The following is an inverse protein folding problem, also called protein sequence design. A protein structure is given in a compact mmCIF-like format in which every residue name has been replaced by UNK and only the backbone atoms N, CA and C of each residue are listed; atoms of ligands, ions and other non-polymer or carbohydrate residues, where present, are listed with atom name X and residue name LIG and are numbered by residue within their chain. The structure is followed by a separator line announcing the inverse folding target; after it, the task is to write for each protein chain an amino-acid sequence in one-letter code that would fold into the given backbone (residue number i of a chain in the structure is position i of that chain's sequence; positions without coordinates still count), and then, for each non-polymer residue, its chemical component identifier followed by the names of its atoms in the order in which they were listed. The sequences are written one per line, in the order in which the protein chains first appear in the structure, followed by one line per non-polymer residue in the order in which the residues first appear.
data_IF_459075426401
#
_entry.id   IF_459075426401
#
_cell.length_a   1.000
_cell.length_b   1.000
_cell.length_c   1.000
_cell.angle_alpha   90.00
_cell.angle_beta   90.00
_cell.angle_gamma   90.00
#
_symmetry.space_group_name_H-M   'P 1'
#
loop_
_entity.id
_entity.type
_entity.pdbx_description
1 polymer ?
#
# COMPACT_ATOMS: atom_id res chain seq x y z
N UNK A 1 -52.79 27.30 39.03
CA UNK A 1 -51.25 28.10 38.50
C UNK A 1 -50.57 26.62 38.06
N UNK A 2 -49.78 26.03 36.91
CA UNK A 2 -49.22 25.23 36.58
C UNK A 2 -48.20 25.70 36.19
N UNK A 3 -47.20 25.32 37.18
CA UNK A 3 -45.47 24.72 37.04
C UNK A 3 -44.81 24.16 35.80
N UNK A 4 -44.82 24.51 35.00
CA UNK A 4 -44.02 23.98 33.60
C UNK A 4 -42.11 24.17 34.22
N UNK A 5 -41.76 22.89 34.50
CA UNK A 5 -40.69 22.67 34.20
C UNK A 5 -40.32 22.26 33.14
N UNK A 6 -38.96 23.08 32.60
CA UNK A 6 -38.58 23.49 31.40
C UNK A 6 -36.78 22.20 31.82
N UNK A 7 -36.60 21.16 31.55
CA UNK A 7 -35.98 20.21 31.54
C UNK A 7 -34.60 20.67 30.32
N UNK A 8 -33.79 21.12 31.00
CA UNK A 8 -32.77 21.86 29.66
C UNK A 8 -31.74 20.46 29.73
N UNK A 9 -31.57 20.05 28.09
CA UNK A 9 -31.07 18.83 28.16
C UNK A 9 -29.33 19.55 27.42
N UNK A 10 -28.54 18.84 28.60
CA UNK A 10 -27.21 19.57 28.42
C UNK A 10 -26.27 18.26 26.97
N UNK A 11 -26.54 18.32 26.25
CA UNK A 11 -26.11 17.78 25.09
C UNK A 11 -24.11 18.19 25.57
N UNK A 12 -23.23 16.90 26.66
CA UNK A 12 -22.33 17.50 26.40
C UNK A 12 -21.71 16.54 25.33
N UNK A 13 -20.87 17.04 23.71
CA UNK A 13 -20.64 17.22 23.23
C UNK A 13 -19.13 17.06 23.80
N UNK A 14 -19.09 14.98 23.85
CA UNK A 14 -17.85 14.48 24.26
C UNK A 14 -16.64 14.39 22.90
N UNK A 15 -16.11 15.42 22.76
CA UNK A 15 -15.03 15.25 21.30
C UNK A 15 -14.01 14.64 22.05
N UNK A 16 -14.10 13.62 21.93
CA UNK A 16 -12.59 12.68 21.95
C UNK A 16 -11.70 13.24 20.85
N UNK A 17 -10.49 13.87 21.59
CA UNK A 17 -9.88 14.21 20.66
C UNK A 17 -8.88 13.00 21.32
N UNK A 18 -9.16 12.05 19.58
CA UNK A 18 -7.98 11.04 19.29
C UNK A 18 -6.35 11.80 20.07
N UNK A 19 -6.08 11.09 20.96
CA UNK A 19 -4.39 11.09 21.14
C UNK A 19 -3.86 10.97 20.10
N UNK A 20 -2.55 11.11 19.91
CA UNK A 20 -1.79 10.30 18.96
C UNK A 20 -1.49 9.23 18.64
N UNK A 21 -1.34 9.04 20.10
CA UNK A 21 -1.38 6.98 19.88
C UNK A 21 -2.85 6.29 19.40
N UNK A 22 -4.02 7.28 19.19
CA UNK A 22 -5.09 6.79 18.97
C UNK A 22 -4.73 5.85 17.01
N UNK A 23 -3.96 6.66 16.60
CA UNK A 23 -3.36 6.69 14.75
C UNK A 23 -3.28 5.30 14.60
N UNK A 24 -3.84 4.88 13.80
CA UNK A 24 -3.36 3.10 13.04
C UNK A 24 -2.34 3.10 12.55
N UNK A 25 -1.57 2.25 12.54
CA UNK A 25 -0.56 1.78 11.52
C UNK A 25 -0.95 0.88 10.72
N UNK A 26 -0.97 1.90 9.15
CA UNK A 26 -0.67 1.46 7.85
C UNK A 26 0.26 0.89 6.94
N UNK A 27 0.34 -0.14 6.70
CA UNK A 27 0.88 -1.20 5.78
C UNK A 27 -0.11 -1.60 4.92
N UNK A 28 0.61 -0.70 3.66
CA UNK A 28 -0.17 -1.41 2.24
C UNK A 28 1.07 -2.29 1.04
N UNK A 29 0.51 -3.05 1.10
CA UNK A 29 0.92 -3.92 -0.24
C UNK A 29 0.56 -4.05 -0.86
N UNK A 30 1.30 -4.13 -2.31
CA UNK A 30 0.49 -3.81 -3.66
C UNK A 30 1.29 -4.91 -4.38
N UNK A 31 0.67 -5.89 -4.81
CA UNK A 31 1.63 -6.49 -5.75
C UNK A 31 1.61 -5.74 -7.32
N UNK A 32 3.08 -6.27 -8.09
CA UNK A 32 2.87 -5.92 -9.42
C UNK A 32 2.19 -6.80 -10.43
N UNK A 33 1.51 -7.17 -11.64
CA UNK A 33 1.15 -7.78 -12.38
C UNK A 33 0.01 -8.95 -11.72
N UNK A 34 -0.58 -9.01 -10.85
CA UNK A 34 -0.95 -9.91 -9.77
C UNK A 34 -2.56 -9.96 -10.07
N UNK A 35 -3.25 -10.64 -10.51
CA UNK A 35 -4.76 -10.74 -10.99
C UNK A 35 -5.11 -11.56 -9.32
N UNK A 36 -6.82 -12.05 -9.65
CA UNK A 36 -7.10 -12.69 -8.43
C UNK A 36 -6.84 -14.03 -8.31
N UNK A 37 -5.58 -14.14 -8.21
CA UNK A 37 -4.95 -15.71 -7.78
C UNK A 37 -4.47 -15.79 -6.38
N UNK A 38 -5.50 -16.29 -5.53
CA UNK A 38 -4.83 -16.97 -4.04
C UNK A 38 -5.92 -17.58 -3.63
N UNK A 39 -5.60 -19.00 -2.96
CA UNK A 39 -5.80 -19.87 -2.25
C UNK A 39 -7.27 -19.58 -1.45
N UNK A 40 -7.28 -18.48 -0.73
CA UNK A 40 -8.69 -17.78 -0.52
C UNK A 40 -10.08 -17.34 -0.83
N UNK A 41 -9.49 -17.12 -2.57
CA UNK A 41 -10.48 -17.18 -3.95
C UNK A 41 -11.59 -18.40 -4.22
N UNK A 42 -10.73 -19.70 -3.64
CA UNK A 42 -11.45 -21.16 -3.73
C UNK A 42 -12.83 -21.46 -3.44
N UNK A 43 -12.77 -21.12 -2.33
CA UNK A 43 -14.19 -21.03 -1.86
C UNK A 43 -15.44 -20.08 -2.15
N UNK A 44 -15.18 -18.75 -2.88
CA UNK A 44 -15.92 -18.29 -3.84
C UNK A 44 -16.36 -19.08 -5.67
N UNK A 45 -15.13 -19.55 -5.88
CA UNK A 45 -14.92 -19.66 -7.54
C UNK A 45 -15.11 -21.62 -7.96
N UNK A 46 -15.13 -22.13 -6.47
CA UNK A 46 -14.96 -23.48 -6.82
C UNK A 46 -13.48 -23.87 -6.46
N UNK A 47 -14.09 -25.65 -6.57
CA UNK A 47 -12.80 -26.38 -6.55
C UNK A 47 -12.44 -26.64 -7.75
N UNK A 48 -12.24 -26.18 -9.10
CA UNK A 48 -12.38 -26.32 -10.51
C UNK A 48 -11.60 -25.07 -11.12
N UNK A 49 -11.46 -24.00 -9.95
CA UNK A 49 -10.65 -22.70 -9.98
C UNK A 49 -9.04 -23.28 -10.00
N UNK A 50 -8.47 -22.13 -10.62
CA UNK A 50 -6.83 -22.05 -10.33
C UNK A 50 -6.45 -21.62 -9.14
N UNK A 51 -7.42 -20.98 -8.31
CA UNK A 51 -7.14 -20.66 -7.41
C UNK A 51 -7.57 -22.16 -5.94
N UNK A 52 -7.53 -23.32 -6.63
CA UNK A 52 -7.46 -24.88 -5.87
C UNK A 52 -5.86 -25.05 -6.09
N UNK A 53 -5.18 -24.73 -6.92
CA UNK A 53 -3.78 -25.22 -7.24
C UNK A 53 -2.78 -24.24 -6.68
N UNK A 54 -3.05 -23.08 -6.34
CA UNK A 54 -2.74 -21.88 -5.54
C UNK A 54 -2.44 -22.26 -4.25
N UNK A 55 -1.26 -21.80 -3.79
CA UNK A 55 -0.80 -21.78 -1.77
C UNK A 55 -0.53 -20.31 -1.55
N UNK A 56 -1.48 -19.46 -0.81
CA UNK A 56 -1.32 -18.23 -0.35
C UNK A 56 -1.56 -18.37 1.17
N UNK A 57 -0.58 -19.08 2.20
CA UNK A 57 -1.37 -19.29 3.26
C UNK A 57 -1.17 -17.49 3.98
N UNK A 58 -0.14 -17.08 3.80
CA UNK A 58 -0.11 -15.61 4.47
C UNK A 58 -1.32 -14.55 3.76
N UNK A 59 -1.46 -14.79 2.52
CA UNK A 59 -2.38 -14.02 2.37
C UNK A 59 -4.15 -14.32 2.72
N UNK A 60 -4.28 -15.70 2.71
CA UNK A 60 -5.41 -16.26 3.46
C UNK A 60 -5.49 -15.84 4.79
N UNK A 61 -4.73 -15.79 5.31
CA UNK A 61 -4.40 -15.51 6.86
C UNK A 61 -4.77 -13.88 7.07
N UNK A 62 -4.38 -13.26 6.39
CA UNK A 62 -4.96 -11.74 6.23
C UNK A 62 -6.39 -11.91 5.60
N UNK A 63 -7.02 -12.58 4.97
CA UNK A 63 -8.07 -12.29 4.43
C UNK A 63 -9.41 -13.07 5.49
N UNK A 64 -8.94 -13.99 6.06
CA UNK A 64 -9.93 -14.90 7.04
C UNK A 64 -10.05 -13.44 8.35
N UNK A 65 -8.48 -13.12 8.75
CA UNK A 65 -8.82 -11.66 9.69
C UNK A 65 -9.64 -10.48 9.56
N UNK A 66 -9.66 -10.21 8.45
CA UNK A 66 -9.94 -9.16 7.75
C UNK A 66 -11.15 -9.02 6.73
N UNK A 67 -11.36 -8.45 5.57
CA UNK A 67 -12.15 -8.03 4.32
C UNK A 67 -11.33 -8.96 2.74
N UNK A 68 -11.74 -9.66 2.54
CA UNK A 68 -11.71 -9.97 1.63
C UNK A 68 -13.28 -9.57 0.36
N UNK A 69 -12.32 -8.77 -0.36
CA UNK A 69 -12.98 -8.06 -1.53
C UNK A 69 -12.61 -8.77 -3.04
N UNK A 70 -14.17 -9.55 -3.34
CA UNK A 70 -13.85 -10.36 -4.40
C UNK A 70 -14.54 -9.56 -5.82
N UNK A 71 -14.44 -8.19 -5.57
CA UNK A 71 -15.25 -7.46 -7.08
C UNK A 71 -14.45 -6.07 -6.86
N UNK A 72 -12.50 -6.02 -6.77
CA UNK A 72 -11.89 -4.82 -6.80
C UNK A 72 -11.17 -5.00 -8.23
N UNK A 73 -11.10 -3.65 -8.78
CA UNK A 73 -10.73 -3.32 -10.05
C UNK A 73 -9.56 -2.26 -9.92
N UNK A 74 -8.89 -2.11 -10.76
CA UNK A 74 -7.87 -1.09 -11.12
C UNK A 74 -8.26 -0.49 -12.25
N UNK A 75 -8.35 0.90 -12.18
CA UNK A 75 -8.23 1.74 -13.02
C UNK A 75 -7.46 1.91 -14.24
N UNK A 76 -6.52 0.86 -14.14
CA UNK A 76 -6.16 1.04 -15.84
C UNK A 76 -5.03 0.27 -15.20
N UNK A 77 -5.02 -1.23 -16.68
CA UNK A 77 -4.04 -2.47 -16.59
C UNK A 77 -2.55 -2.12 -16.79
N UNK A 78 -2.49 -0.88 -16.29
CA UNK A 78 -0.67 -0.80 -16.72
C UNK A 78 -0.16 0.48 -15.42
N UNK A 79 1.21 0.13 -14.95
CA UNK A 79 1.88 0.36 -14.04
C UNK A 79 1.76 2.00 -13.21
N UNK A 80 2.31 2.97 -13.89
CA UNK A 80 1.93 4.63 -13.70
C UNK A 80 0.71 5.09 -14.10
N UNK A 81 0.06 4.66 -15.07
CA UNK A 81 -1.67 4.98 -14.32
C UNK A 81 -1.94 4.10 -13.54
N UNK A 82 -2.52 3.11 -13.01
CA UNK A 82 -3.07 2.29 -12.09
C UNK A 82 -2.47 2.98 -10.31
N UNK A 83 -1.11 3.15 -10.50
CA UNK A 83 -0.61 3.80 -8.91
C UNK A 83 -0.83 5.49 -9.10
N UNK A 84 -0.77 5.80 -10.52
CA UNK A 84 -1.02 7.22 -10.46
C UNK A 84 -2.41 7.46 -9.36
N UNK A 85 -3.30 6.57 -10.32
CA UNK A 85 -5.38 6.52 -9.59
C UNK A 85 -4.98 5.86 -8.10
N UNK A 86 -4.12 5.33 -7.41
CA UNK A 86 -4.20 4.63 -6.12
C UNK A 86 -3.60 5.63 -5.40
N UNK A 87 -2.41 6.16 -5.57
CA UNK A 87 -1.98 7.72 -4.93
C UNK A 87 -3.08 8.96 -4.60
N UNK A 88 -3.74 9.14 -5.82
CA UNK A 88 -4.36 10.23 -5.75
C UNK A 88 -5.86 10.36 -5.64
N UNK A 89 -6.17 8.91 -5.45
CA UNK A 89 -7.62 8.80 -5.34
C UNK A 89 -8.16 9.65 -6.79
N UNK A 90 -7.85 9.83 -7.97
CA UNK A 90 -8.53 10.09 -9.16
C UNK A 90 -8.53 8.93 -10.21
N UNK A 91 -9.36 8.88 -10.91
CA UNK A 91 -8.79 8.01 -12.53
C UNK A 91 -7.78 8.51 -13.01
N UNK A 92 -7.36 7.95 -13.50
CA UNK A 92 -5.63 7.99 -14.41
C UNK A 92 -5.66 9.27 -15.46
N UNK A 93 -6.68 9.13 -16.31
CA UNK A 93 -7.15 10.33 -16.82
C UNK A 93 -7.15 11.71 -16.75
N UNK A 94 -7.21 11.63 -15.20
CA UNK A 94 -7.76 12.80 -14.24
C UNK A 94 -6.16 13.06 -13.55
N UNK A 95 -5.00 12.74 -13.94
CA UNK A 95 -3.81 12.81 -13.25
C UNK A 95 -2.93 13.36 -14.45
N UNK A 96 -3.30 14.60 -15.69
CA UNK A 96 -2.36 14.77 -17.00
C UNK A 96 -1.06 13.84 -17.01
N UNK A 97 0.10 14.31 -17.27
CA UNK A 97 1.06 13.49 -17.22
C UNK A 97 1.52 12.38 -16.92
N UNK A 98 0.70 12.31 -15.43
CA UNK A 98 0.93 10.69 -14.41
C UNK A 98 0.33 9.92 -15.05
N UNK A 99 -0.81 10.19 -16.09
CA UNK A 99 -1.21 9.15 -16.55
C UNK A 99 -0.91 8.21 -17.73
N UNK A 100 0.47 8.31 -18.03
CA UNK A 100 1.51 7.98 -19.14
C UNK A 100 1.79 6.39 -18.08
N UNK A 101 2.61 5.35 -19.34
CA UNK A 101 3.65 4.35 -18.32
C UNK A 101 5.08 5.47 -19.08
N UNK A 102 5.38 5.37 -19.84
CA UNK A 102 6.46 6.25 -20.33
C UNK A 102 6.72 7.59 -20.30
N UNK A 103 7.95 8.29 -19.15
CA UNK A 103 7.93 9.59 -19.16
C UNK A 103 6.94 10.41 -18.32
N UNK A 104 6.05 9.56 -17.86
CA UNK A 104 5.72 9.92 -16.52
C UNK A 104 5.99 10.83 -15.76
N UNK A 105 5.41 12.12 -15.43
CA UNK A 105 5.55 13.31 -14.77
C UNK A 105 4.12 13.51 -13.96
N UNK A 106 4.78 13.60 -12.46
CA UNK A 106 3.66 13.96 -11.38
C UNK A 106 3.40 15.21 -11.39
N UNK A 107 1.97 15.67 -11.29
CA UNK A 107 1.81 17.19 -10.81
C UNK A 107 1.87 17.69 -9.78
N UNK A 108 2.52 18.06 -9.13
CA UNK A 108 2.56 18.86 -7.60
C UNK A 108 1.91 19.05 -6.93
N UNK A 109 1.18 20.06 -8.05
CA UNK A 109 -0.79 20.40 -7.54
C UNK A 109 -1.81 18.82 -6.93
N UNK A 110 -1.44 18.08 -7.64
CA UNK A 110 -2.64 16.43 -7.57
C UNK A 110 -1.91 16.16 -5.78
N UNK A 111 -2.77 16.02 -4.93
CA UNK A 111 -2.55 15.75 -3.84
C UNK A 111 -2.13 14.13 -3.88
N UNK A 112 -1.63 13.41 -3.25
CA UNK A 112 -1.06 11.77 -3.00
C UNK A 112 -1.62 11.93 -1.57
N UNK A 113 -2.03 10.33 -0.99
CA UNK A 113 -2.69 9.74 0.37
C UNK A 113 -1.47 10.18 1.36
N UNK A 114 -0.08 9.73 0.63
CA UNK A 114 1.46 9.65 1.76
C UNK A 114 1.52 10.55 1.96
N UNK A 115 1.81 12.07 1.22
CA UNK A 115 1.45 13.02 1.81
C UNK A 115 0.52 13.90 2.47
N UNK A 116 -0.60 13.60 2.62
CA UNK A 116 -1.36 14.02 3.18
C UNK A 116 -1.83 12.88 4.89
N UNK A 117 -0.86 12.00 5.32
CA UNK A 117 -0.95 11.37 5.83
C UNK A 117 0.57 11.44 6.80
N UNK A 118 1.78 12.01 6.04
CA UNK A 118 2.68 13.17 6.42
C UNK A 118 2.17 14.45 7.19
N UNK A 119 1.41 15.21 6.59
CA UNK A 119 1.12 16.58 6.76
C UNK A 119 0.16 15.83 8.23
N UNK A 120 -0.49 14.76 8.67
CA UNK A 120 -1.31 14.46 9.66
C UNK A 120 -0.40 13.58 10.75
N UNK A 121 1.16 13.37 10.60
CA UNK A 121 2.10 13.56 11.58
C UNK A 121 2.33 11.61 11.49
N UNK A 122 2.06 11.24 10.26
CA UNK A 122 2.52 9.68 10.04
C UNK A 122 3.62 9.62 9.50
N UNK A 123 4.84 9.00 10.07
CA UNK A 123 6.15 8.62 9.17
C UNK A 123 5.67 7.71 8.15
N UNK A 124 6.36 8.29 6.84
CA UNK A 124 6.04 7.55 5.38
C UNK A 124 7.39 7.22 5.24
N UNK A 125 7.40 6.03 5.00
CA UNK A 125 8.55 5.02 3.98
C UNK A 125 7.76 4.09 3.18
N UNK A 126 8.77 3.47 2.16
CA UNK A 126 8.46 2.54 1.24
C UNK A 126 9.60 1.86 0.75
N UNK A 127 9.34 0.63 0.18
CA UNK A 127 10.29 -0.39 -0.63
C UNK A 127 9.79 -0.61 -1.71
N UNK A 128 10.61 -0.73 -3.28
CA UNK A 128 10.63 -1.16 -3.87
C UNK A 128 9.75 -0.35 -4.69
N UNK A 129 8.77 -0.92 -5.95
CA UNK A 129 7.81 -0.31 -6.64
C UNK A 129 6.60 0.20 -6.45
N UNK A 130 6.70 1.90 -5.99
CA UNK A 130 5.74 2.66 -5.63
C UNK A 130 4.76 3.66 -6.83
N UNK A 131 5.85 4.27 -7.46
CA UNK A 131 5.24 5.05 -8.75
C UNK A 131 6.54 4.67 -9.71
N UNK A 132 6.36 3.73 -10.91
CA UNK A 132 6.88 3.88 -11.76
C UNK A 132 6.55 3.21 -13.12
N UNK A 133 7.16 3.42 -14.26
CA UNK A 133 7.79 3.94 -14.82
C UNK A 133 7.86 5.56 -14.60
N UNK A 134 8.37 6.41 -13.80
CA UNK A 134 8.22 7.76 -13.49
C UNK A 134 9.40 8.87 -13.31
N UNK A 135 9.22 9.55 -13.42
CA UNK A 135 10.50 10.53 -12.90
C UNK A 135 10.16 10.52 -11.33
N UNK A 136 11.87 9.91 -10.62
CA UNK A 136 11.18 9.94 -9.16
C UNK A 136 11.48 11.08 -8.71
N UNK A 137 12.14 12.30 -9.00
CA UNK A 137 12.06 13.51 -8.35
C UNK A 137 10.25 14.34 -8.18
N UNK A 138 9.96 14.00 -8.91
CA UNK A 138 8.41 14.03 -9.00
C UNK A 138 7.53 12.96 -8.43
N UNK A 139 7.83 12.23 -7.44
CA UNK A 139 7.16 11.20 -6.69
C UNK A 139 6.21 11.61 -6.13
N UNK A 140 5.04 11.28 -5.78
CA UNK A 140 3.61 11.54 -4.93
C UNK A 140 3.98 11.18 -3.62
N UNK A 141 4.98 10.80 -3.17
CA UNK A 141 5.41 10.11 -1.96
C UNK A 141 6.32 11.21 -1.20
N UNK A 142 7.19 11.52 -2.37
CA UNK A 142 8.25 13.14 -1.57
C UNK A 142 9.41 12.50 -1.69
N UNK A 143 10.26 13.58 -2.67
CA UNK A 143 11.46 12.99 -2.88
C UNK A 143 12.83 12.82 -1.84
N UNK A 144 11.94 13.22 -0.89
CA UNK A 144 12.71 13.32 0.77
C UNK A 144 12.92 11.52 1.64
N UNK A 145 11.57 11.29 1.01
CA UNK A 145 11.59 9.94 1.23
C UNK A 145 12.30 8.56 1.15
N UNK A 146 12.72 8.18 2.32
CA UNK A 146 14.15 7.09 1.94
C UNK A 146 13.22 5.88 1.65
N UNK A 147 13.99 5.29 0.44
CA UNK A 147 13.65 4.10 0.02
C UNK A 147 14.58 2.98 0.90
N UNK A 148 13.47 1.80 1.83
CA UNK A 148 13.87 0.97 3.00
C UNK A 148 14.58 -0.71 1.81
N UNK A 149 15.85 -0.11 1.20
CA UNK A 149 16.15 -1.61 0.42
C UNK A 149 17.34 -0.98 -0.33
N UNK A 150 18.75 -2.08 -0.17
CA UNK A 150 20.05 -1.75 -0.88
C UNK A 150 19.54 -1.64 -1.90
N UNK A 151 19.60 -0.46 -2.94
CA UNK A 151 19.67 -0.03 -4.49
C UNK A 151 18.38 0.54 -4.85
N UNK A 152 18.01 1.05 -4.06
CA UNK A 152 16.88 2.13 -3.83
C UNK A 152 15.33 1.52 -4.34
N UNK A 153 15.08 2.07 -5.48
CA UNK A 153 14.01 2.25 -6.02
C UNK A 153 13.71 1.07 -7.32
N UNK A 154 14.26 0.01 -7.27
CA UNK A 154 14.16 -1.55 -8.20
C UNK A 154 13.15 -1.56 -8.41
N UNK A 155 12.14 -1.06 -9.82
CA UNK A 155 10.78 -2.05 -9.36
C UNK A 155 10.48 -3.27 -9.94
N UNK A 156 12.00 -4.00 -9.85
CA UNK A 156 11.49 -5.46 -10.48
C UNK A 156 12.70 -6.62 -9.82
N UNK A 157 12.49 -5.69 -8.40
CA UNK A 157 13.51 -6.57 -7.67
C UNK A 157 12.95 -7.98 -7.18
N UNK A 158 12.33 -8.20 -6.95
CA UNK A 158 11.30 -9.95 -6.83
C UNK A 158 11.69 -10.68 -7.82
N UNK A 159 11.04 -10.32 -9.16
CA UNK A 159 11.24 -11.10 -10.45
C UNK A 159 12.49 -11.14 -10.92
N UNK A 160 13.23 -10.06 -10.85
CA UNK A 160 14.82 -10.08 -11.64
C UNK A 160 15.92 -10.98 -10.15
N UNK A 161 15.71 -11.04 -8.61
CA UNK A 161 16.45 -11.29 -8.34
C UNK A 161 16.34 -13.31 -7.76
N UNK A 162 14.72 -13.25 -8.21
CA UNK A 162 14.57 -14.69 -7.96
C UNK A 162 14.84 -15.58 -9.42
N UNK A 163 14.72 -14.53 -10.41
CA UNK A 163 15.23 -15.27 -11.77
C UNK A 163 17.10 -15.44 -11.80
N UNK A 164 17.39 -14.59 -11.32
CA UNK A 164 18.64 -14.64 -11.66
C UNK A 164 19.52 -15.65 -10.42
N UNK A 165 18.89 -15.50 -8.86
CA UNK A 165 19.11 -16.73 -7.81
C UNK A 165 19.14 -18.31 -8.15
N UNK A 166 17.61 -18.11 -8.55
CA UNK A 166 16.89 -19.48 -8.44
C UNK A 166 17.72 -20.55 -9.40
N UNK A 167 18.28 -20.33 -10.74
CA UNK A 167 19.06 -21.17 -11.21
C UNK A 167 20.42 -21.93 -10.58
N UNK A 168 21.03 -20.87 -9.83
CA UNK A 168 22.36 -21.16 -9.10
C UNK A 168 22.01 -21.91 -7.59
N UNK A 169 20.84 -21.45 -7.06
CA UNK A 169 20.66 -22.26 -5.59
C UNK A 169 19.58 -22.69 -5.30
N UNK A 170 18.66 -22.20 -5.95
CA UNK A 170 17.01 -22.87 -5.96
C UNK A 170 16.48 -21.83 -5.67
N UNK A 171 14.89 -21.65 -5.99
CA UNK A 171 14.29 -21.00 -5.47
C UNK A 171 13.97 -20.52 -4.02
N UNK A 172 14.21 -21.72 -2.97
CA UNK A 172 13.90 -21.65 -1.68
C UNK A 172 14.58 -20.42 -1.00
N UNK A 173 16.03 -20.68 -1.60
CA UNK A 173 17.33 -20.03 -0.92
C UNK A 173 16.82 -18.54 -1.43
N UNK A 174 16.12 -18.22 -2.85
CA UNK A 174 16.14 -16.93 -3.47
C UNK A 174 14.86 -16.09 -2.28
N UNK A 175 13.89 -16.56 -2.15
CA UNK A 175 12.82 -16.48 -1.38
C UNK A 175 13.38 -15.84 -0.25
N UNK A 176 13.90 -16.83 0.93
CA UNK A 176 14.61 -16.42 1.78
C UNK A 176 15.17 -15.14 1.49
N UNK A 177 16.70 -14.82 1.37
CA UNK A 177 17.44 -13.66 0.83
C UNK A 177 16.39 -12.35 0.40
N UNK A 178 14.82 -12.85 -0.24
CA UNK A 178 14.17 -11.89 -0.57
C UNK A 178 13.12 -11.66 1.00
N UNK A 179 12.96 -12.59 1.97
CA UNK A 179 12.27 -12.36 2.92
C UNK A 179 13.16 -11.61 4.36
N UNK A 180 14.78 -11.55 4.51
CA UNK A 180 15.48 -11.08 4.93
C UNK A 180 15.51 -9.50 4.71
N UNK A 181 15.39 -9.49 3.35
CA UNK A 181 15.58 -7.95 2.84
C UNK A 181 14.61 -7.30 2.87
N UNK A 182 13.21 -8.04 3.25
CA UNK A 182 11.90 -7.03 3.46
C UNK A 182 11.93 -6.71 4.64
N UNK A 183 12.36 -8.00 5.62
CA UNK A 183 12.23 -8.04 7.18
C UNK A 183 13.43 -6.91 7.52
N UNK A 184 14.65 -6.63 6.53
CA UNK A 184 15.44 -5.76 7.32
C UNK A 184 14.82 -3.74 6.56
N UNK A 185 14.34 -3.73 5.90
CA UNK A 185 13.57 -2.56 4.99
C UNK A 185 12.81 -2.40 6.34
N UNK A 186 11.76 -3.42 7.16
CA UNK A 186 10.95 -3.04 7.61
C UNK A 186 11.64 -2.75 9.27
N UNK A 187 12.12 -3.29 9.51
CA UNK A 187 13.08 -3.16 10.49
C UNK A 187 13.49 -1.28 10.93
N UNK A 188 14.32 -1.13 9.81
CA UNK A 188 14.91 0.29 9.12
C UNK A 188 14.08 0.82 9.38
N UNK A 189 12.64 1.06 8.79
CA UNK A 189 11.75 1.80 8.87
C UNK A 189 11.55 2.47 10.31
N UNK A 190 10.70 1.49 11.04
CA UNK A 190 9.96 1.20 12.51
C UNK A 190 11.28 2.23 13.35
N UNK A 191 12.92 1.69 12.99
CA UNK A 191 13.47 2.64 13.80
C UNK A 191 14.20 3.80 13.31
N UNK A 192 13.76 4.25 12.39
CA UNK A 192 13.84 5.53 12.12
C UNK A 192 12.59 6.27 12.76
N UNK A 193 11.36 6.12 12.98
CA UNK A 193 10.26 6.68 13.52
C UNK A 193 10.48 7.39 14.92
N UNK A 194 10.08 8.26 14.80
CA UNK A 194 9.95 9.27 16.24
C UNK A 194 8.84 8.69 17.01
N UNK A 195 8.80 8.94 18.27
CA UNK A 195 7.89 9.19 19.23
C UNK A 195 6.90 9.94 18.92
N UNK A 196 5.24 9.01 19.23
CA UNK A 196 4.23 10.02 18.60
C UNK A 196 4.09 9.63 17.15
N UNK A 197 4.63 9.23 16.23
CA UNK A 197 4.45 8.85 14.68
C UNK A 197 4.45 7.23 14.62
#
# INVERSE_FOLDING_TARGET
MKFSQILLLLMVSASSSLSGDDRPNIVFLFADDWGRYASAYQEIEGPQSINALIDTPHFDRVANEGALFSNAFVPAPSCTPCRSSLLSGRYFWNTGRAAILQGAVWDPEIPSYPLELEKSGYHIGYSYKVWTPGRPANAPYGAKRTAYHQGGTNFNRFSQYTSAKAPQSGVEEAKEDLYEEVRQNFDAFIGDRKEGQ
#
